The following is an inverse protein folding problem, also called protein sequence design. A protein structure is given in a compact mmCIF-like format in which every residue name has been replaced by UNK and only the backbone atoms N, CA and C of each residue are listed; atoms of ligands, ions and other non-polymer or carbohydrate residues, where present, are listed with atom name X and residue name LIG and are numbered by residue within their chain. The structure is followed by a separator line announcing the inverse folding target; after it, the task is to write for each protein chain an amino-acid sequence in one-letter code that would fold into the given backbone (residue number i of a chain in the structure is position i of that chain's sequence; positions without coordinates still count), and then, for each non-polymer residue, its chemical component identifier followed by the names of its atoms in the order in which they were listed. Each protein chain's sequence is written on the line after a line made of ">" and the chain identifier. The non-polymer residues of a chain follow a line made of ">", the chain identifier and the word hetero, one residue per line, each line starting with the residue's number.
data_IF_764737745187
#
_entry.id   IF_764737745187
#
_cell.length_a   1.000
_cell.length_b   1.000
_cell.length_c   1.000
_cell.angle_alpha   90.00
_cell.angle_beta   90.00
_cell.angle_gamma   90.00
#
_symmetry.space_group_name_H-M   'P 1'
#
loop_
_entity.id
_entity.type
_entity.pdbx_description
1 polymer ?
#
# COMPACT_ATOMS: atom_id res chain seq x y z
N UNK A 1 24.96 26.37 20.76
CA UNK A 1 23.60 25.78 21.37
C UNK A 1 23.47 24.40 20.09
N UNK A 2 24.20 25.02 19.08
CA UNK A 2 24.31 23.79 17.98
C UNK A 2 25.30 22.90 18.37
N UNK A 3 26.50 23.13 19.24
CA UNK A 3 27.41 22.12 19.49
C UNK A 3 26.79 20.66 20.34
N UNK A 4 25.87 20.50 21.00
CA UNK A 4 25.66 19.27 21.78
C UNK A 4 24.90 18.65 20.88
N UNK A 5 24.16 18.95 19.82
CA UNK A 5 23.39 18.12 18.59
C UNK A 5 24.36 17.22 18.00
N UNK A 6 25.54 17.82 17.91
CA UNK A 6 26.79 17.09 16.68
C UNK A 6 27.50 16.66 17.36
N UNK A 7 27.61 16.34 18.86
CA UNK A 7 28.68 16.13 19.56
C UNK A 7 28.44 13.88 19.88
N UNK A 8 29.75 13.85 19.63
CA UNK A 8 29.76 11.99 19.71
C UNK A 8 29.12 11.45 20.87
N UNK A 9 28.93 11.92 21.92
CA UNK A 9 28.29 11.42 22.84
C UNK A 9 26.46 11.64 22.54
N UNK A 10 26.33 12.60 22.36
CA UNK A 10 24.74 12.59 21.64
C UNK A 10 24.74 11.92 20.64
N UNK A 11 25.27 11.43 19.63
CA UNK A 11 25.02 10.46 18.31
C UNK A 11 24.83 9.43 19.28
N UNK A 12 26.02 8.54 19.79
CA UNK A 12 25.83 7.59 20.44
C UNK A 12 24.88 7.06 21.06
N UNK A 13 24.55 8.12 21.93
CA UNK A 13 22.91 7.88 23.06
C UNK A 13 22.24 8.01 22.04
N UNK A 14 21.71 8.62 20.58
CA UNK A 14 20.52 8.64 19.79
C UNK A 14 20.69 6.75 19.20
N UNK A 15 21.78 6.61 18.71
CA UNK A 15 22.46 5.61 18.55
C UNK A 15 22.11 4.23 19.34
N UNK A 16 22.18 4.52 20.45
CA UNK A 16 21.52 3.41 21.45
C UNK A 16 19.94 3.50 21.88
N UNK A 17 19.40 4.72 21.68
CA UNK A 17 17.65 5.03 21.84
C UNK A 17 17.16 4.70 20.96
N UNK A 18 17.79 4.60 19.72
CA UNK A 18 17.30 4.28 18.41
C UNK A 18 17.18 2.61 18.05
N UNK A 19 18.02 1.71 19.04
CA UNK A 19 18.17 0.47 18.76
C UNK A 19 16.66 -0.42 19.58
N UNK A 20 16.35 0.46 20.22
CA UNK A 20 14.84 -0.16 21.20
C UNK A 20 13.56 0.22 20.52
N UNK A 21 13.00 1.39 19.61
CA UNK A 21 12.01 0.82 18.61
C UNK A 21 13.17 -0.26 16.99
N UNK A 22 13.81 0.04 17.01
CA UNK A 22 14.47 -1.05 15.82
C UNK A 22 14.37 -2.30 16.51
N UNK A 23 14.95 -2.91 17.36
CA UNK A 23 14.70 -4.47 18.42
C UNK A 23 13.20 -4.57 18.36
N UNK A 24 12.52 -3.73 18.48
CA UNK A 24 10.75 -3.72 18.87
C UNK A 24 10.12 -4.01 17.49
N UNK A 25 10.48 -3.00 16.59
CA UNK A 25 10.16 -3.46 15.07
C UNK A 25 10.36 -5.07 14.70
N UNK A 26 11.89 -5.88 15.02
CA UNK A 26 12.31 -6.75 14.16
C UNK A 26 11.95 -7.66 15.06
N UNK A 27 11.60 -7.85 16.12
CA UNK A 27 10.89 -8.74 16.89
C UNK A 27 9.16 -9.04 16.99
N UNK A 28 8.26 -7.66 16.84
CA UNK A 28 7.33 -7.72 15.61
C UNK A 28 7.07 -8.38 14.20
N UNK A 29 8.15 -8.17 13.85
CA UNK A 29 8.24 -8.84 12.41
C UNK A 29 8.67 -10.11 11.60
N UNK A 30 9.36 -10.78 12.92
CA UNK A 30 9.80 -11.80 13.05
C UNK A 30 9.16 -12.82 13.65
N UNK A 31 8.54 -12.55 14.92
CA UNK A 31 7.42 -13.25 15.75
C UNK A 31 6.62 -14.59 14.98
N UNK A 32 6.37 -15.05 15.37
CA UNK A 32 5.62 -16.49 14.83
C UNK A 32 4.28 -15.58 15.42
N UNK A 33 3.25 -15.39 14.22
CA UNK A 33 1.57 -14.91 14.50
C UNK A 33 0.77 -16.20 15.09
N UNK A 34 0.14 -15.75 15.55
CA UNK A 34 -1.13 -16.19 16.48
C UNK A 34 -1.88 -16.59 15.22
N UNK A 35 -2.01 -15.98 14.25
CA UNK A 35 -3.19 -16.36 13.09
C UNK A 35 -2.31 -16.87 12.01
N UNK A 36 -3.20 -17.34 11.31
CA UNK A 36 -2.32 -17.83 9.68
C UNK A 36 -2.38 -17.00 9.26
N UNK A 37 -1.26 -17.03 8.17
CA UNK A 37 -0.70 -16.06 7.60
C UNK A 37 -0.17 -16.36 5.77
N UNK A 38 -0.78 -15.61 4.80
CA UNK A 38 -0.21 -16.01 3.80
C UNK A 38 0.79 -15.29 3.42
N UNK A 39 2.13 -15.86 2.99
CA UNK A 39 2.78 -15.23 2.03
C UNK A 39 2.58 -15.42 0.58
N UNK A 40 2.99 -14.26 -0.18
CA UNK A 40 2.97 -13.83 -1.56
C UNK A 40 4.41 -13.14 -1.94
N UNK A 41 4.82 -13.07 -3.88
CA UNK A 41 5.52 -12.23 -3.77
C UNK A 41 5.20 -10.58 -3.77
N UNK A 42 5.49 -10.18 -4.12
CA UNK A 42 5.20 -8.61 -4.04
C UNK A 42 6.21 -8.32 -5.50
N UNK A 43 5.67 -7.54 -6.60
CA UNK A 43 6.11 -7.14 -7.97
C UNK A 43 6.52 -5.80 -7.83
N UNK A 44 7.05 -4.85 -6.68
CA UNK A 44 6.84 -3.80 -6.39
C UNK A 44 7.54 -3.77 -4.73
N UNK A 45 7.82 -2.62 -4.84
CA UNK A 45 8.59 -1.53 -3.35
C UNK A 45 7.84 -1.85 -1.91
N UNK A 46 6.78 -1.44 -2.36
CA UNK A 46 5.98 -1.03 -0.90
C UNK A 46 4.17 -1.27 -1.49
N UNK A 47 3.79 -2.01 -0.76
CA UNK A 47 2.04 -2.04 -0.46
C UNK A 47 1.43 -1.69 0.85
N UNK A 48 0.38 -0.27 0.22
CA UNK A 48 0.42 0.65 1.35
C UNK A 48 -0.78 0.28 1.83
N UNK A 49 -2.17 -1.02 1.70
CA UNK A 49 -3.22 -1.15 2.06
C UNK A 49 -3.33 -2.82 1.79
N UNK A 50 -4.13 -3.40 2.46
CA UNK A 50 -4.70 -4.55 1.84
C UNK A 50 -6.01 -4.75 2.56
N UNK A 51 -6.65 -5.61 1.18
CA UNK A 51 -8.57 -6.11 2.30
C UNK A 51 -8.69 -7.15 1.32
N UNK A 52 -9.31 -8.00 2.15
CA UNK A 52 -9.80 -9.18 1.80
C UNK A 52 -10.91 -8.89 1.40
N UNK A 53 -11.27 -10.00 -0.23
CA UNK A 53 -11.95 -10.00 -1.25
C UNK A 53 -13.06 -11.39 -0.81
N UNK A 54 -14.23 -11.32 -0.19
CA UNK A 54 -14.48 -12.54 0.24
C UNK A 54 -15.21 -13.39 -0.69
N UNK A 55 -15.75 -12.70 -1.74
CA UNK A 55 -16.43 -13.48 -3.09
C UNK A 55 -15.63 -13.91 -3.64
N UNK A 56 -14.96 -13.47 -4.09
CA UNK A 56 -13.31 -13.98 -5.31
C UNK A 56 -12.28 -14.65 -4.28
N UNK A 57 -12.21 -14.71 -3.18
CA UNK A 57 -11.28 -15.34 -2.56
C UNK A 57 -9.37 -14.84 -2.94
N UNK A 58 -9.78 -13.70 -2.69
CA UNK A 58 -8.45 -12.80 -2.79
C UNK A 58 -8.48 -11.78 -2.06
N UNK A 59 -7.25 -11.24 -1.80
CA UNK A 59 -6.73 -10.11 -0.96
C UNK A 59 -6.30 -9.06 -2.44
N UNK A 60 -6.91 -7.59 -2.42
CA UNK A 60 -6.86 -6.48 -2.83
C UNK A 60 -5.60 -5.68 -2.32
N UNK A 61 -4.66 -4.93 -2.79
CA UNK A 61 -3.78 -4.61 -2.41
C UNK A 61 -3.23 -3.08 -2.89
N UNK A 62 -3.23 -2.31 -2.59
CA UNK A 62 -2.94 -1.14 -3.05
C UNK A 62 -1.33 -0.74 -2.87
N UNK A 63 -1.05 0.31 -4.01
CA UNK A 63 0.65 0.16 -4.41
C UNK A 63 0.79 1.60 -3.94
N UNK A 64 2.31 2.00 -2.71
CA UNK A 64 2.61 3.38 -3.16
C UNK A 64 3.19 4.21 -4.04
N UNK A 65 3.65 3.09 -5.39
CA UNK A 65 4.12 3.20 -6.82
C UNK A 65 2.75 3.75 -7.22
N UNK A 66 1.40 3.51 -7.28
CA UNK A 66 0.43 3.92 -8.20
C UNK A 66 -0.11 2.64 -8.26
N UNK A 67 -1.75 2.32 -8.19
CA UNK A 67 -2.39 1.66 -8.79
C UNK A 67 -2.83 0.57 -7.83
N UNK A 68 -3.48 -0.93 -8.36
CA UNK A 68 -3.84 -2.30 -7.52
C UNK A 68 -3.34 -3.54 -8.03
N UNK A 69 -3.09 -4.42 -6.93
CA UNK A 69 -2.68 -5.47 -7.24
C UNK A 69 -3.79 -6.54 -6.66
N UNK A 70 -4.08 -7.89 -6.93
CA UNK A 70 -4.52 -8.75 -6.27
C UNK A 70 -3.96 -9.80 -6.48
N UNK A 71 -4.12 -10.43 -4.97
CA UNK A 71 -3.50 -12.15 -4.11
C UNK A 71 -4.51 -13.38 -4.66
N UNK A 72 -4.70 -14.09 -5.61
CA UNK A 72 -5.78 -14.77 -5.57
C UNK A 72 -5.25 -16.06 -4.59
N UNK A 73 -6.40 -16.72 -3.64
CA UNK A 73 -5.93 -17.61 -2.83
C UNK A 73 -6.80 -18.89 -3.20
N UNK A 74 -6.10 -20.05 -3.65
CA UNK A 74 -7.00 -21.06 -4.78
C UNK A 74 -7.48 -21.98 -3.93
N UNK A 75 -8.38 -22.58 -4.52
CA UNK A 75 -9.28 -23.70 -3.59
C UNK A 75 -8.41 -24.51 -2.76
N UNK A 76 -7.53 -25.17 -3.40
CA UNK A 76 -6.71 -26.36 -2.71
C UNK A 76 -5.17 -25.70 -2.44
N UNK A 77 -5.08 -24.35 -1.98
CA UNK A 77 -4.52 -23.64 -1.30
C UNK A 77 -3.84 -24.35 -0.11
N UNK A 78 -2.11 -24.71 0.33
CA UNK A 78 -1.86 -25.25 1.35
C UNK A 78 -1.05 -24.46 2.39
N UNK A 79 -0.78 -24.73 3.61
CA UNK A 79 -0.19 -23.58 4.39
C UNK A 79 1.25 -24.11 4.05
N UNK A 80 2.04 -22.97 3.19
CA UNK A 80 3.06 -23.07 3.10
C UNK A 80 3.61 -22.87 1.70
N UNK A 81 2.33 -22.67 0.61
CA UNK A 81 2.65 -22.24 -0.48
C UNK A 81 2.73 -20.45 -0.77
N UNK A 82 3.48 -19.96 -1.49
CA UNK A 82 4.04 -18.67 -1.34
C UNK A 82 3.13 -18.10 -2.85
N UNK A 83 2.00 -17.33 -2.51
CA UNK A 83 0.78 -16.50 -3.29
C UNK A 83 1.78 -15.92 -4.54
N UNK A 84 1.44 -14.87 -5.37
CA UNK A 84 1.66 -14.22 -6.91
C UNK A 84 0.76 -13.15 -6.52
N UNK A 85 1.46 -11.87 -6.81
CA UNK A 85 0.54 -10.73 -6.34
C UNK A 85 0.69 -10.55 -8.53
N UNK A 86 -1.03 -10.33 -8.47
CA UNK A 86 -1.31 -9.70 -10.17
C UNK A 86 -1.71 -8.34 -10.33
N UNK A 87 -0.66 -7.48 -10.43
CA UNK A 87 -1.38 -6.20 -11.09
C UNK A 87 -2.42 -5.94 -11.93
N UNK A 88 -3.46 -5.13 -11.34
CA UNK A 88 -4.51 -5.08 -12.49
C UNK A 88 -4.70 -3.97 -12.43
N UNK A 89 -4.71 -2.51 -12.01
CA UNK A 89 -4.59 -1.17 -12.12
C UNK A 89 -3.48 -0.37 -12.42
N UNK A 90 -3.08 -0.15 -13.61
CA UNK A 90 -1.50 0.80 -13.85
C UNK A 90 -2.17 2.08 -14.49
N UNK A 91 -2.74 2.75 -14.54
CA UNK A 91 -3.18 3.69 -15.52
C UNK A 91 -1.72 5.20 -15.80
N UNK A 92 -1.64 5.37 -17.04
CA UNK A 92 -0.59 6.02 -16.92
C UNK A 92 -1.11 7.83 -16.86
N UNK A 93 -2.28 7.82 -16.98
CA UNK A 93 -2.57 9.55 -16.13
C UNK A 93 -2.51 9.67 -14.86
N UNK A 94 -2.27 8.25 -14.23
CA UNK A 94 -1.99 8.15 -12.60
C UNK A 94 -0.91 8.16 -12.07
N UNK A 95 0.20 7.97 -13.18
CA UNK A 95 1.77 7.72 -12.80
C UNK A 95 2.42 8.62 -12.18
N UNK A 96 2.97 8.13 -10.88
CA UNK A 96 3.71 9.30 -9.65
C UNK A 96 2.51 9.57 -9.17
N UNK A 97 1.51 9.22 -9.04
CA UNK A 97 0.82 9.17 -8.12
C UNK A 97 0.41 7.75 -7.26
N UNK A 98 0.46 7.89 -5.42
CA UNK A 98 0.07 6.39 -5.02
C UNK A 98 -1.24 6.15 -4.44
N UNK A 99 -1.82 4.70 -4.54
CA UNK A 99 -2.83 4.44 -4.22
C UNK A 99 -2.73 3.82 -2.66
N UNK A 100 -3.36 5.12 -1.38
CA UNK A 100 -3.11 5.62 -0.08
C UNK A 100 -4.67 5.12 0.11
N UNK A 101 -5.00 3.99 0.80
CA UNK A 101 -6.32 3.56 1.10
C UNK A 101 -6.88 3.08 -0.01
N UNK A 102 -8.09 2.11 0.19
CA UNK A 102 -9.06 2.04 -0.53
C UNK A 102 -10.66 1.30 0.42
N UNK A 103 -11.37 0.82 -0.36
CA UNK A 103 -12.47 0.01 -0.38
C UNK A 103 -13.05 -0.69 -0.81
N UNK A 104 -14.02 -1.68 -1.34
CA UNK A 104 -14.53 -2.55 -1.57
C UNK A 104 -16.60 -2.33 -1.45
N UNK A 105 -16.43 -1.55 -2.41
CA UNK A 105 -18.02 -1.12 -1.99
C UNK A 105 -18.73 -2.61 -3.34
N UNK A 106 -19.34 -3.29 -2.64
CA UNK A 106 -19.63 -5.02 -2.99
C UNK A 106 -21.04 -4.38 -3.34
N UNK A 107 -21.92 -3.56 -2.88
CA UNK A 107 -23.16 -3.53 -3.43
C UNK A 107 -22.99 -2.88 -4.84
N UNK A 108 -22.04 -1.42 -5.59
CA UNK A 108 -22.03 -1.63 -6.80
C UNK A 108 -20.87 -2.60 -7.67
N UNK A 109 -20.44 -3.34 -7.13
CA UNK A 109 -19.29 -4.65 -7.34
C UNK A 109 -18.19 -3.31 -7.70
N UNK A 110 -17.33 -2.09 -7.06
CA UNK A 110 -16.36 -1.56 -7.32
C UNK A 110 -15.07 -1.67 -6.36
N UNK A 111 -14.26 -0.99 -6.36
CA UNK A 111 -13.16 -0.98 -5.37
C UNK A 111 -13.19 0.83 -5.62
N UNK A 112 -13.21 1.70 -4.48
CA UNK A 112 -13.10 3.14 -4.29
C UNK A 112 -11.37 3.00 -3.96
N UNK A 113 -10.61 4.03 -4.75
CA UNK A 113 -9.14 3.69 -4.10
C UNK A 113 -9.10 5.59 -3.91
N UNK A 114 -8.27 5.69 -2.98
CA UNK A 114 -7.73 7.22 -2.78
C UNK A 114 -6.44 7.77 -3.57
N UNK A 115 -6.21 7.97 -4.67
CA UNK A 115 -4.91 8.58 -5.73
C UNK A 115 -4.95 9.52 -4.99
N UNK A 116 -3.39 9.56 -3.81
CA UNK A 116 -2.64 10.36 -3.75
C UNK A 116 -1.33 11.18 -4.23
N UNK A 117 -1.38 12.77 -4.27
CA UNK A 117 -0.32 12.95 -4.74
C UNK A 117 0.79 13.07 -3.36
N UNK A 118 1.71 12.43 -3.38
CA UNK A 118 2.31 12.08 -2.12
C UNK A 118 3.25 13.17 -2.26
N UNK A 119 3.84 13.37 -3.51
CA UNK A 119 5.39 14.62 -3.80
C UNK A 119 4.74 15.57 -3.70
N UNK A 120 3.71 16.10 -3.85
CA UNK A 120 2.80 17.31 -4.80
C UNK A 120 3.14 17.85 -5.74
N UNK A 121 3.42 17.41 -6.58
CA UNK A 121 3.81 17.83 -8.24
C UNK A 121 2.44 17.12 -9.19
N UNK A 122 1.63 16.75 -8.54
CA UNK A 122 0.44 16.11 -9.59
C UNK A 122 -0.68 16.35 -8.70
N UNK A 123 -1.97 15.74 -8.81
CA UNK A 123 -3.30 15.62 -8.43
C UNK A 123 -3.57 14.62 -7.28
N UNK A 124 -4.47 15.15 -6.16
CA UNK A 124 -5.40 14.00 -5.43
C UNK A 124 -6.51 13.41 -5.99
N UNK A 125 -7.05 12.56 -6.24
CA UNK A 125 -8.17 11.98 -6.81
C UNK A 125 -8.96 10.94 -5.95
N UNK A 126 -10.06 11.04 -6.19
CA UNK A 126 -11.11 9.23 -6.05
C UNK A 126 -11.01 8.67 -7.26
N UNK A 127 -11.02 7.46 -7.38
CA UNK A 127 -10.62 6.69 -8.55
C UNK A 127 -11.79 5.55 -8.06
N UNK A 128 -12.88 4.67 -9.21
CA UNK A 128 -13.21 3.80 -9.25
C UNK A 128 -13.21 2.92 -10.05
N UNK A 129 -12.69 1.68 -9.56
CA UNK A 129 -13.20 0.74 -10.58
C UNK A 129 -13.86 -0.64 -10.41
N UNK A 130 -14.27 -1.36 -11.54
CA UNK A 130 -15.21 -2.56 -11.76
C UNK A 130 -14.50 -3.67 -11.15
N UNK A 131 -14.76 -4.63 -10.26
CA UNK A 131 -14.07 -5.54 -9.67
C UNK A 131 -14.23 -6.60 -10.45
N UNK A 132 -15.05 -6.43 -11.53
CA UNK A 132 -14.44 -7.76 -12.83
C UNK A 132 -13.74 -7.74 -13.62
N UNK A 133 -13.77 -6.35 -14.44
CA UNK A 133 -13.07 -5.88 -15.30
C UNK A 133 -11.48 -5.26 -14.76
N UNK A 134 -11.88 -4.77 -13.75
CA UNK A 134 -10.55 -3.24 -13.20
C UNK A 134 -11.07 -2.27 -14.07
N UNK A 135 -11.82 -1.95 -14.95
CA UNK A 135 -12.25 -0.80 -15.88
C UNK A 135 -12.78 0.05 -14.63
N UNK A 136 -11.81 1.74 -15.32
CA UNK A 136 -12.37 2.40 -14.52
C UNK A 136 -13.42 2.98 -14.75
N UNK A 137 -14.49 3.12 -13.55
CA UNK A 137 -15.82 3.63 -13.59
C UNK A 137 -15.69 5.17 -13.64
N UNK A 138 -15.18 5.80 -12.68
CA UNK A 138 -14.88 7.09 -12.32
C UNK A 138 -13.35 7.62 -12.21
N UNK A 139 -12.99 8.81 -12.01
CA UNK A 139 -12.04 9.75 -11.78
C UNK A 139 -12.57 11.01 -11.17
N UNK A 140 -12.43 10.88 -9.86
CA UNK A 140 -12.86 12.71 -9.45
C UNK A 140 -11.33 12.86 -8.63
N UNK A 141 -11.10 14.81 -9.45
CA UNK A 141 -10.10 15.01 -9.17
C UNK A 141 -10.83 16.00 -7.67
N UNK A 142 -9.77 16.12 -6.29
CA UNK A 142 -10.18 16.32 -5.41
C UNK A 142 -9.48 17.68 -4.46
N UNK A 143 -8.21 17.69 -5.39
CA UNK A 143 -7.07 18.58 -5.11
C UNK A 143 -6.09 18.52 -6.06
N UNK A 144 -5.29 19.85 -6.55
CA UNK A 144 -4.01 19.64 -7.40
C UNK A 144 -3.38 21.29 -7.06
N UNK A 145 -2.31 21.23 -7.98
CA UNK A 145 -1.77 22.51 -7.76
C UNK A 145 -2.86 23.60 -8.76
N UNK A 146 -2.43 24.95 -8.32
CA UNK A 146 -3.51 25.58 -8.61
C UNK A 146 -2.29 26.37 -9.95
N UNK A 147 -2.32 25.63 -11.02
CA UNK A 147 -1.56 26.43 -12.05
C UNK A 147 -2.19 27.95 -12.08
N UNK A 148 -1.73 29.23 -11.66
CA UNK A 148 -1.96 30.03 -12.14
C UNK A 148 -1.59 30.66 -13.34
N UNK A 149 -2.46 30.14 -14.27
CA UNK A 149 -1.96 31.08 -15.96
C UNK A 149 -1.74 32.42 -15.71
#
# INVERSE_FOLDING_TARGET
>A
MASFFCSTKFLLLLFFVSAIPIAFIIHLETSSPTTHVYHYHSTGWLRECSKWDNANRRFIVSFFEGGLGVIPVEADYSPGDVLQEIPVVKEADLTGNASLGFTIDRERNRVLVAVADVLGNRYSALAAYDLTSWNRVFLTKLSGPVHHF
#
